data_IF_166519743162
#
_entry.id   IF_166519743162
#
_cell.length_a   1.000
_cell.length_b   1.000
_cell.length_c   1.000
_cell.angle_alpha   90.00
_cell.angle_beta   90.00
_cell.angle_gamma   90.00
#
_symmetry.space_group_name_H-M   'P 1'
#
loop_
_entity.id
_entity.type
_entity.pdbx_description
1 polymer ?
#
# COMPACT_ATOMS: atom_id res chain seq x y z
N UNK A 1 43.73 8.70 13.07
CA UNK A 1 42.77 9.22 12.19
C UNK A 1 42.39 9.02 11.07
N UNK A 2 41.80 8.00 10.08
CA UNK A 2 41.57 7.83 8.98
C UNK A 2 40.25 9.13 8.60
N UNK A 3 40.77 10.17 7.34
CA UNK A 3 39.93 11.11 7.01
C UNK A 3 39.37 9.71 6.07
N UNK A 4 37.96 9.64 6.37
CA UNK A 4 36.90 8.73 5.34
C UNK A 4 36.53 9.95 3.97
N UNK A 5 37.15 10.10 3.24
CA UNK A 5 37.08 10.84 1.94
C UNK A 5 35.30 10.61 1.70
N UNK A 6 34.83 11.97 1.53
CA UNK A 6 33.53 11.88 0.41
C UNK A 6 33.41 11.91 -0.87
N UNK A 7 33.77 10.41 -1.38
CA UNK A 7 33.85 10.48 -3.45
C UNK A 7 33.21 11.46 -3.40
N UNK A 8 33.40 12.01 -4.88
CA UNK A 8 32.49 13.01 -6.24
C UNK A 8 31.44 12.21 -6.70
N UNK A 9 30.93 10.86 -6.14
CA UNK A 9 29.94 10.26 -6.45
C UNK A 9 29.03 9.99 -5.33
N UNK A 10 29.57 10.10 -4.26
CA UNK A 10 28.60 10.07 -2.83
C UNK A 10 28.48 11.64 -2.35
N UNK A 11 28.98 12.40 -2.66
CA UNK A 11 28.52 13.97 -3.01
C UNK A 11 27.36 14.27 -3.81
N UNK A 12 27.38 14.32 -4.74
CA UNK A 12 26.81 13.98 -6.03
C UNK A 12 25.06 12.98 -5.29
N UNK A 13 25.10 12.52 -4.94
CA UNK A 13 24.13 11.23 -4.50
C UNK A 13 23.51 12.30 -3.44
N UNK A 14 24.11 12.79 -2.60
CA UNK A 14 23.40 13.32 -1.65
C UNK A 14 22.71 14.75 -2.06
N UNK A 15 23.39 15.56 -2.98
CA UNK A 15 22.71 16.62 -3.41
C UNK A 15 21.56 16.19 -4.04
N UNK A 16 21.63 14.88 -5.26
CA UNK A 16 20.55 15.01 -5.92
C UNK A 16 19.34 14.60 -4.92
N UNK A 17 19.91 13.70 -4.12
CA UNK A 17 18.73 13.45 -2.62
C UNK A 17 17.92 14.45 -2.18
N UNK A 18 18.79 15.55 -1.70
CA UNK A 18 17.95 16.33 -1.32
C UNK A 18 17.17 17.30 -2.60
N UNK A 19 17.47 17.46 -3.52
CA UNK A 19 16.72 18.26 -4.23
C UNK A 19 15.88 16.91 -5.18
N UNK A 20 15.76 16.36 -5.28
CA UNK A 20 14.84 15.21 -5.57
C UNK A 20 13.85 14.50 -4.43
N UNK A 21 13.64 15.60 -3.58
CA UNK A 21 12.59 14.91 -2.56
C UNK A 21 11.21 15.03 -3.02
N UNK A 22 10.85 14.40 -3.16
CA UNK A 22 9.14 14.36 -3.25
C UNK A 22 7.99 13.93 -2.14
N UNK A 23 7.15 14.42 -2.33
CA UNK A 23 5.71 13.93 -1.50
C UNK A 23 5.30 12.84 -2.00
N UNK A 24 4.86 11.85 -1.29
CA UNK A 24 4.12 10.66 -2.24
C UNK A 24 2.32 10.66 -1.62
N UNK A 25 1.42 10.91 -2.62
CA UNK A 25 0.18 11.14 -2.29
C UNK A 25 -0.55 9.33 -1.88
N UNK A 26 -1.31 9.18 -0.57
CA UNK A 26 -2.03 8.03 -0.54
C UNK A 26 -3.47 8.45 -0.35
N UNK A 27 -4.62 8.03 -0.92
CA UNK A 27 -5.62 8.38 -0.79
C UNK A 27 -6.57 7.39 -1.16
N UNK A 28 -7.87 7.97 -1.17
CA UNK A 28 -9.18 7.43 -1.97
C UNK A 28 -9.66 7.85 -2.92
N UNK A 29 -9.85 7.39 -4.25
CA UNK A 29 -10.01 7.95 -5.32
C UNK A 29 -11.62 8.60 -5.32
N UNK A 30 -12.34 10.02 -5.04
CA UNK A 30 -12.90 10.84 -5.54
C UNK A 30 -13.85 9.98 -6.38
N UNK A 31 -15.22 10.09 -6.16
CA UNK A 31 -16.29 9.81 -6.97
C UNK A 31 -16.55 10.44 -8.73
N UNK A 32 -16.21 11.76 -8.19
CA UNK A 32 -16.07 12.95 -8.87
C UNK A 32 -15.09 12.89 -9.75
N UNK A 33 -14.42 12.25 -9.79
CA UNK A 33 -12.92 12.33 -11.08
C UNK A 33 -11.72 12.86 -10.26
N UNK A 34 -10.59 13.00 -9.87
CA UNK A 34 -9.24 13.45 -10.08
C UNK A 34 -8.59 13.48 -11.49
N UNK A 35 -7.73 14.55 -11.11
CA UNK A 35 -6.73 14.62 -12.14
C UNK A 35 -5.97 13.68 -12.45
N UNK A 36 -5.98 13.39 -13.93
CA UNK A 36 -5.38 12.25 -14.66
C UNK A 36 -3.95 12.62 -15.36
N UNK A 37 -2.96 11.90 -15.92
CA UNK A 37 -1.65 12.11 -16.56
C UNK A 37 -1.62 12.58 -17.35
N UNK A 38 -2.45 12.94 -18.97
CA UNK A 38 -2.93 13.23 -19.75
C UNK A 38 -3.76 14.70 -19.46
N UNK A 39 -4.25 14.87 -18.41
CA UNK A 39 -5.23 16.35 -17.69
C UNK A 39 -3.96 17.37 -17.58
N UNK A 40 -2.72 16.70 -16.39
CA UNK A 40 -2.12 17.18 -16.11
C UNK A 40 -0.95 17.55 -16.80
N UNK A 41 -0.82 16.73 -18.40
CA UNK A 41 0.22 16.87 -19.25
C UNK A 41 0.09 17.59 -20.46
N UNK A 42 -1.17 18.42 -20.24
CA UNK A 42 -2.36 19.20 -21.15
C UNK A 42 -2.10 20.43 -21.02
N UNK A 43 -2.35 20.73 -19.61
CA UNK A 43 -2.19 21.84 -18.76
C UNK A 43 -4.01 22.47 -19.04
N UNK A 44 -4.67 21.45 -19.04
CA UNK A 44 -6.53 22.05 -19.37
C UNK A 44 -6.68 21.84 -18.11
N UNK A 45 -7.74 23.22 -18.55
CA UNK A 45 -8.76 23.65 -17.05
C UNK A 45 -9.55 22.48 -16.72
N UNK A 46 -10.03 21.83 -15.51
CA UNK A 46 -10.69 21.36 -15.13
C UNK A 46 -12.31 21.73 -14.67
N UNK A 47 -12.68 20.84 -15.01
CA UNK A 47 -14.31 20.43 -14.69
C UNK A 47 -14.97 20.20 -13.59
N UNK A 48 -14.04 19.09 -12.78
CA UNK A 48 -14.89 19.05 -11.63
C UNK A 48 -14.05 19.68 -10.13
N UNK A 49 -14.51 20.62 -9.42
CA UNK A 49 -13.83 21.65 -8.46
C UNK A 49 -13.28 20.79 -7.29
N UNK A 50 -13.80 19.73 -6.62
CA UNK A 50 -13.37 18.49 -5.44
C UNK A 50 -12.08 18.00 -5.78
N UNK A 51 -12.04 17.05 -6.89
CA UNK A 51 -10.53 16.08 -7.11
C UNK A 51 -9.49 17.51 -7.19
N UNK A 52 -9.69 18.41 -8.10
CA UNK A 52 -8.92 19.24 -8.44
C UNK A 52 -8.13 20.15 -6.71
N UNK A 53 -9.41 20.59 -6.09
CA UNK A 53 -8.97 20.87 -4.89
C UNK A 53 -7.96 20.38 -4.13
N UNK A 54 -8.39 19.00 -3.77
CA UNK A 54 -7.73 18.18 -2.96
C UNK A 54 -6.58 17.74 -4.02
N UNK A 55 -6.20 17.92 -5.24
CA UNK A 55 -5.08 17.65 -5.75
C UNK A 55 -3.60 18.85 -5.27
N UNK A 56 -4.38 20.02 -5.46
CA UNK A 56 -3.75 21.57 -5.10
C UNK A 56 -3.37 21.41 -3.66
N UNK A 57 -4.48 20.81 -2.72
CA UNK A 57 -4.22 20.77 -1.16
C UNK A 57 -3.20 19.94 -0.93
N UNK A 58 -2.72 18.50 -1.98
CA UNK A 58 -1.66 17.36 -1.60
C UNK A 58 -0.45 18.66 -2.19
N UNK A 59 -0.71 19.31 -2.96
CA UNK A 59 0.57 19.78 -3.59
C UNK A 59 0.99 21.00 -2.90
N UNK A 60 0.07 21.38 -1.87
CA UNK A 60 0.52 22.45 -0.99
C UNK A 60 1.20 21.95 0.66
N UNK A 61 0.59 20.92 0.71
CA UNK A 61 1.08 19.96 1.97
C UNK A 61 2.18 19.42 1.51
N UNK A 62 2.46 18.98 0.17
CA UNK A 62 3.71 18.79 0.12
C UNK A 62 5.24 19.76 -0.29
N UNK A 63 4.47 21.19 -0.76
CA UNK A 63 5.13 22.07 -0.60
C UNK A 63 6.19 22.74 0.98
N UNK A 64 5.04 22.43 1.92
CA UNK A 64 5.09 22.94 3.47
C UNK A 64 6.06 21.74 3.99
N UNK A 65 6.29 20.64 3.19
CA UNK A 65 7.30 19.50 3.83
C UNK A 65 8.41 19.78 3.01
N UNK A 66 8.92 20.99 2.26
CA UNK A 66 9.84 21.08 1.66
C UNK A 66 10.40 20.12 0.17
N UNK A 67 9.08 19.83 -0.15
CA UNK A 67 9.18 18.56 -1.44
C UNK A 67 8.91 19.68 -2.64
N UNK A 68 9.88 19.47 -3.76
CA UNK A 68 9.41 20.18 -4.65
C UNK A 68 8.98 19.54 -5.88
N UNK A 69 8.91 18.56 -5.80
CA UNK A 69 8.27 16.98 -6.47
C UNK A 69 7.18 16.51 -5.57
N UNK A 70 5.83 16.50 -6.61
CA UNK A 70 4.76 15.45 -5.16
C UNK A 70 4.16 14.58 -6.95
N UNK A 71 4.06 13.00 -6.08
CA UNK A 71 3.92 12.10 -6.73
C UNK A 71 2.37 11.53 -6.35
N UNK A 72 1.28 11.43 -7.39
CA UNK A 72 0.10 10.79 -7.28
C UNK A 72 -0.33 9.76 -8.17
N UNK A 73 -0.76 8.69 -8.24
CA UNK A 73 -0.40 7.16 -8.79
C UNK A 73 -1.92 7.38 -9.49
N UNK A 74 -2.99 8.72 -9.41
CA UNK A 74 -3.47 9.00 -10.57
C UNK A 74 -3.49 10.11 -11.51
N UNK A 75 -1.91 10.64 -11.50
CA UNK A 75 -1.89 11.83 -12.27
C UNK A 75 -0.38 11.71 -12.76
N UNK A 76 0.28 10.78 -11.84
CA UNK A 76 2.15 10.41 -12.43
C UNK A 76 2.05 9.16 -13.07
N UNK A 77 1.06 8.55 -13.40
CA UNK A 77 1.11 7.17 -13.99
C UNK A 77 0.55 7.20 -15.10
N UNK A 78 1.10 7.39 -16.62
CA UNK A 78 0.57 7.06 -17.53
C UNK A 78 -0.67 5.34 -17.77
N UNK A 79 -1.33 5.07 -17.60
CA UNK A 79 -2.30 4.75 -17.44
C UNK A 79 -2.87 3.91 -18.72
N UNK A 80 -2.67 4.81 -19.92
CA UNK A 80 -2.86 4.17 -21.45
C UNK A 80 -1.71 3.24 -22.01
N UNK A 81 -0.35 3.78 -21.39
CA UNK A 81 0.61 3.21 -21.50
C UNK A 81 0.55 1.50 -20.74
N UNK A 82 0.16 0.14 -21.41
CA UNK A 82 0.48 -0.79 -20.64
C UNK A 82 1.63 -1.17 -19.67
N UNK A 83 2.68 -1.09 -20.51
CA UNK A 83 3.64 -0.72 -20.15
C UNK A 83 4.99 -0.29 -18.99
N UNK A 84 4.17 1.67 -18.82
CA UNK A 84 4.32 2.09 -17.93
C UNK A 84 3.76 1.68 -16.36
N UNK A 85 2.31 1.56 -16.49
CA UNK A 85 1.38 0.69 -16.12
C UNK A 85 2.12 -0.56 -15.33
N UNK A 86 2.27 -1.43 -15.61
CA UNK A 86 3.13 -2.89 -15.72
C UNK A 86 4.31 -2.11 -14.99
N UNK A 87 5.57 -1.35 -15.01
CA UNK A 87 6.66 -0.84 -14.54
C UNK A 87 6.37 0.01 -13.17
N UNK A 88 5.14 0.36 -13.18
CA UNK A 88 4.67 1.39 -11.97
C UNK A 88 3.58 0.74 -11.52
N UNK A 89 3.18 -0.52 -11.41
CA UNK A 89 3.02 -1.61 -10.18
C UNK A 89 4.37 -2.46 -9.57
N UNK A 90 5.21 -2.90 -10.07
CA UNK A 90 5.93 -3.54 -9.63
C UNK A 90 7.32 -2.51 -8.62
N UNK A 91 7.29 -1.18 -9.45
CA UNK A 91 7.63 -0.15 -8.37
C UNK A 91 7.03 0.63 -7.40
N UNK A 92 5.66 0.85 -7.08
CA UNK A 92 4.91 1.07 -6.15
C UNK A 92 5.36 1.15 -4.77
N UNK A 93 6.08 -0.03 -4.23
CA UNK A 93 6.38 0.49 -2.88
C UNK A 93 7.43 0.53 -2.65
N UNK A 94 8.43 0.55 -3.68
CA UNK A 94 9.81 1.25 -4.01
C UNK A 94 9.38 2.31 -3.99
N UNK A 95 8.78 3.44 -4.43
CA UNK A 95 8.44 4.69 -4.95
C UNK A 95 7.60 5.15 -3.49
N UNK A 96 6.63 4.58 -2.72
CA UNK A 96 6.15 4.79 -1.24
C UNK A 96 7.74 4.76 -0.63
N UNK A 97 7.93 3.91 -0.37
CA UNK A 97 9.46 3.82 0.48
C UNK A 97 10.55 4.68 0.66
N UNK A 98 10.70 5.14 -0.80
CA UNK A 98 12.25 6.14 -1.23
C UNK A 98 11.39 7.64 -0.65
N UNK A 99 9.74 7.87 -0.92
CA UNK A 99 9.50 8.72 -0.54
C UNK A 99 9.75 10.03 0.55
N UNK A 100 10.00 11.21 0.31
CA UNK A 100 10.51 12.03 1.42
C UNK A 100 9.11 11.82 2.49
N UNK A 101 7.91 12.19 2.43
CA UNK A 101 6.52 11.82 3.17
C UNK A 101 6.02 11.45 2.27
N UNK A 102 5.25 10.53 2.90
CA UNK A 102 3.68 9.84 2.70
C UNK A 102 2.52 11.07 3.15
N UNK A 103 1.49 11.55 1.93
CA UNK A 103 0.45 12.33 2.51
C UNK A 103 -0.79 11.27 2.34
N UNK A 104 -0.98 11.01 3.64
CA UNK A 104 -2.58 10.10 3.44
C UNK A 104 -3.33 10.69 4.18
N UNK A 105 -4.55 11.22 3.38
CA UNK A 105 -5.62 11.59 3.24
C UNK A 105 -6.67 10.75 3.56
N UNK A 106 -7.80 11.06 4.63
CA UNK A 106 -8.67 9.81 5.22
C UNK A 106 -9.72 11.02 4.63
N UNK A 107 -10.44 10.70 3.39
CA UNK A 107 -11.89 11.13 3.09
C UNK A 107 -13.14 11.56 4.10
N UNK A 108 -13.17 10.15 5.38
CA UNK A 108 -14.23 10.12 6.09
C UNK A 108 -13.76 10.44 7.23
N UNK A 109 -12.82 11.01 7.65
CA UNK A 109 -12.24 11.38 8.94
C UNK A 109 -11.89 12.55 9.01
N UNK A 110 -12.58 12.97 10.97
CA UNK A 110 -12.11 14.16 11.15
C UNK A 110 -10.56 14.23 12.63
N UNK A 111 -10.95 12.96 13.04
CA UNK A 111 -9.85 12.73 14.38
C UNK A 111 -9.78 11.04 14.08
N UNK A 112 -8.60 11.34 15.47
CA UNK A 112 -8.01 9.62 15.37
C UNK A 112 -9.39 8.81 15.69
N UNK A 113 -10.40 8.70 17.13
CA UNK A 113 -11.33 8.02 17.23
C UNK A 113 -11.54 7.53 15.48
N UNK A 114 -12.16 8.20 14.57
CA UNK A 114 -13.12 7.90 13.66
C UNK A 114 -11.82 7.39 12.63
N UNK A 115 -10.77 6.83 12.15
CA UNK A 115 -9.83 5.91 11.57
C UNK A 115 -10.44 4.16 11.33
N UNK A 116 -10.96 3.92 12.36
CA UNK A 116 -11.79 2.29 11.83
C UNK A 116 -13.26 2.29 10.99
N UNK A 117 -13.60 3.86 10.07
CA UNK A 117 -14.13 4.24 9.40
C UNK A 117 -14.25 4.57 8.19
N UNK A 118 -12.81 4.97 7.98
CA UNK A 118 -12.15 5.42 6.65
C UNK A 118 -12.08 4.10 5.59
N UNK A 119 -12.82 3.82 4.45
CA UNK A 119 -12.14 2.94 3.30
C UNK A 119 -10.83 2.61 3.35
N UNK A 120 -10.03 3.74 3.14
CA UNK A 120 -8.92 3.48 3.37
C UNK A 120 -8.17 2.32 4.55
N UNK A 121 -8.32 2.01 5.29
CA UNK A 121 -7.97 0.59 5.92
C UNK A 121 -8.37 -0.69 5.27
N UNK A 122 -9.94 -0.47 4.58
CA UNK A 122 -10.46 -1.55 3.86
C UNK A 122 -9.37 -1.60 2.60
N UNK A 123 -8.70 -0.75 1.72
CA UNK A 123 -8.26 -0.84 0.41
C UNK A 123 -7.25 -1.99 0.44
N UNK A 124 -6.51 -2.92 -0.85
CA UNK A 124 -5.66 -3.94 -0.83
C UNK A 124 -4.15 -2.98 -0.95
N UNK A 125 -4.51 -1.96 -2.18
CA UNK A 125 -3.31 -0.92 -2.14
C UNK A 125 -2.20 -0.32 -1.00
N UNK A 126 -3.65 0.24 -0.54
CA UNK A 126 -3.31 1.26 0.96
C UNK A 126 -2.42 0.30 2.29
N UNK A 127 -2.65 -1.13 2.15
CA UNK A 127 -1.68 -1.81 2.99
C UNK A 127 -0.39 -1.35 2.38
N UNK A 128 0.35 -1.54 1.34
CA UNK A 128 1.68 -1.21 1.36
C UNK A 128 2.16 0.50 1.48
N UNK A 129 0.92 1.23 1.24
CA UNK A 129 0.87 2.76 1.20
C UNK A 129 1.30 2.77 2.44
N UNK A 130 0.78 2.12 3.69
CA UNK A 130 0.62 2.54 5.34
C UNK A 130 2.21 1.86 5.98
N UNK A 131 2.84 0.77 4.70
CA UNK A 131 4.13 -0.51 5.33
C UNK A 131 5.39 0.22 5.38
N UNK A 132 4.99 0.36 3.60
CA UNK A 132 6.33 1.03 3.19
C UNK A 132 6.89 2.63 3.22
N UNK A 133 6.13 3.36 3.32
CA UNK A 133 6.90 4.83 3.58
C UNK A 133 7.78 4.52 4.93
N UNK A 134 8.89 5.42 5.12
CA UNK A 134 9.66 5.74 6.35
C UNK A 134 8.81 7.02 7.33
N UNK A 135 8.42 7.34 6.69
CA UNK A 135 7.82 8.73 6.84
C UNK A 135 6.07 8.80 6.46
N UNK A 136 5.12 9.17 7.33
CA UNK A 136 3.63 9.07 7.06
C UNK A 136 3.27 10.56 7.67
N UNK A 137 2.22 11.12 6.69
CA UNK A 137 1.63 12.15 7.93
C UNK A 137 0.35 12.13 7.50
N UNK A 138 -0.88 11.50 8.45
CA UNK A 138 -2.28 11.31 8.07
C UNK A 138 -2.98 12.73 7.61
N UNK A 139 -3.84 12.99 7.24
CA UNK A 139 -4.62 14.21 7.41
C UNK A 139 -6.24 13.65 7.37
N UNK A 140 -6.94 14.51 7.62
CA UNK A 140 -8.50 14.42 7.49
C UNK A 140 -8.98 15.23 6.54
N UNK A 141 -10.31 14.98 6.44
CA UNK A 141 -11.18 15.35 5.41
C UNK A 141 -11.20 16.87 5.45
N UNK A 142 -10.86 17.69 6.60
CA UNK A 142 -10.43 18.74 6.21
C UNK A 142 -8.88 19.31 6.30
N UNK A 143 -8.26 18.11 5.60
CA UNK A 143 -6.67 18.56 5.85
C UNK A 143 -5.87 18.93 7.03
N UNK A 144 -6.62 18.68 7.72
CA UNK A 144 -5.47 19.16 8.95
C UNK A 144 -4.98 17.88 9.91
N UNK A 145 -3.73 17.63 10.52
CA UNK A 145 -2.88 16.35 10.29
C UNK A 145 -3.68 15.76 12.05
N UNK A 146 -4.16 14.63 11.53
CA UNK A 146 -4.74 13.98 12.89
C UNK A 146 -3.33 13.57 13.97
N UNK A 147 -2.69 13.87 13.80
CA UNK A 147 -1.37 13.85 14.83
C UNK A 147 -1.10 14.99 15.74
N UNK A 148 -0.21 14.65 16.99
CA UNK A 148 -0.27 15.75 17.38
C UNK A 148 0.89 16.42 17.88
N UNK A 149 2.02 15.78 17.24
CA UNK A 149 3.20 15.81 17.00
C UNK A 149 3.72 17.21 15.76
N UNK A 150 3.76 18.03 15.71
CA UNK A 150 3.79 19.43 14.26
C UNK A 150 4.64 18.91 14.02
N UNK A 151 5.09 18.69 12.33
CA UNK A 151 5.98 18.67 11.43
C UNK A 151 6.24 17.55 11.22
N UNK A 152 6.06 16.38 12.26
CA UNK A 152 6.82 14.95 12.34
C UNK A 152 6.24 14.25 11.27
N UNK A 153 6.74 13.03 11.53
CA UNK A 153 6.14 11.28 11.18
C UNK A 153 5.19 10.93 11.84
N UNK A 154 4.07 10.53 11.51
CA UNK A 154 3.13 10.05 12.89
C UNK A 154 3.62 8.68 12.93
N UNK A 155 4.54 8.01 12.36
CA UNK A 155 5.15 6.86 12.82
C UNK A 155 5.90 6.71 13.96
N UNK A 156 6.06 8.00 14.59
CA UNK A 156 7.16 8.44 15.92
C UNK A 156 6.06 8.91 16.51
N UNK A 157 4.32 9.42 16.01
CA UNK A 157 3.38 9.43 17.56
C UNK A 157 2.98 8.29 18.18
N UNK A 158 3.14 7.74 19.08
CA UNK A 158 2.53 6.76 20.13
C UNK A 158 1.05 6.54 20.15
N UNK A 159 0.42 7.61 20.26
CA UNK A 159 -1.32 7.67 20.09
C UNK A 159 -1.78 7.21 18.72
N UNK A 160 -1.36 7.76 17.38
CA UNK A 160 -1.47 7.17 16.56
C UNK A 160 -0.97 5.89 15.98
N UNK A 161 0.47 5.34 16.68
CA UNK A 161 0.55 3.90 16.49
C UNK A 161 -0.49 2.84 17.40
N UNK A 162 -0.77 3.10 18.52
CA UNK A 162 -2.18 2.62 19.51
C UNK A 162 -3.07 2.52 18.30
N UNK A 163 -3.53 3.58 17.94
CA UNK A 163 -4.57 3.54 16.76
C UNK A 163 -4.47 2.79 15.67
N UNK A 164 -3.99 2.33 15.18
CA UNK A 164 -3.46 2.54 13.61
C UNK A 164 -3.21 1.02 13.95
N UNK A 165 -2.58 0.36 15.11
CA UNK A 165 -2.31 -1.37 15.43
C UNK A 165 -3.71 -1.92 15.93
N UNK A 166 -4.46 -0.89 16.61
CA UNK A 166 -6.05 -1.50 17.11
C UNK A 166 -6.88 -1.66 15.74
N UNK A 167 -6.50 -0.31 14.89
CA UNK A 167 -7.96 -0.91 13.52
C UNK A 167 -7.26 -1.89 12.52
N UNK A 168 -5.75 -1.93 12.58
CA UNK A 168 -5.32 -2.58 11.33
C UNK A 168 -5.00 -4.40 12.03
N UNK A 169 -4.51 -4.50 13.07
CA UNK A 169 -4.54 -5.49 13.78
C UNK A 169 -2.79 -6.13 13.38
N UNK A 170 -2.13 -4.22 12.77
CA UNK A 170 -0.56 -4.92 12.62
C UNK A 170 0.40 -4.29 13.81
N UNK A 171 1.13 -5.28 14.43
CA UNK A 171 2.06 -4.69 15.42
C UNK A 171 2.80 -3.07 15.18
N UNK A 172 3.02 -2.65 16.07
CA UNK A 172 3.52 -1.33 16.13
C UNK A 172 5.15 -1.20 15.85
N UNK A 173 6.14 -2.63 16.17
CA UNK A 173 7.12 -2.52 15.76
C UNK A 173 7.05 -2.45 13.63
N UNK A 174 6.29 -3.33 12.99
CA UNK A 174 5.38 -3.39 12.27
C UNK A 174 5.02 -2.11 11.72
N UNK A 175 4.80 -1.31 11.91
CA UNK A 175 4.02 0.27 11.53
C UNK A 175 5.14 1.36 11.61
N UNK A 176 6.01 0.98 12.56
CA UNK A 176 7.04 1.93 12.68
C UNK A 176 7.99 1.72 11.72
N UNK A 177 8.63 0.34 11.38
CA UNK A 177 9.73 -0.39 10.82
C UNK A 177 9.80 -0.99 9.45
N UNK A 178 8.44 -1.68 9.23
CA UNK A 178 8.28 -2.71 8.40
C UNK A 178 9.31 -3.16 7.08
N UNK A 179 9.73 -4.43 7.32
CA UNK A 179 10.75 -4.92 6.50
C UNK A 179 9.98 -5.69 5.77
N UNK A 180 10.39 -5.38 3.79
CA UNK A 180 9.27 -6.29 3.03
C UNK A 180 10.33 -7.90 3.26
N UNK A 181 9.66 -9.06 2.37
CA UNK A 181 10.21 -9.81 2.37
C UNK A 181 9.32 -11.53 2.70
N UNK A 182 9.38 -12.59 2.04
CA UNK A 182 9.17 -13.82 2.16
C UNK A 182 9.14 -14.94 3.61
N UNK A 183 9.63 -13.82 4.59
CA UNK A 183 9.20 -14.26 6.06
C UNK A 183 8.23 -13.80 6.58
N UNK A 184 7.76 -14.24 7.45
CA UNK A 184 6.24 -13.98 8.72
C UNK A 184 4.88 -14.08 7.63
N UNK A 185 4.99 -15.19 6.67
CA UNK A 185 4.37 -15.42 5.34
C UNK A 185 2.86 -14.94 5.81
N UNK A 186 2.12 -15.97 6.91
CA UNK A 186 1.07 -15.92 7.29
C UNK A 186 0.49 -14.71 7.92
N UNK A 187 1.45 -14.54 8.90
CA UNK A 187 1.33 -12.83 9.32
C UNK A 187 0.40 -11.78 8.40
N UNK A 188 1.47 -11.24 7.49
CA UNK A 188 1.10 -10.69 6.67
C UNK A 188 -0.20 -10.68 5.49
N UNK A 189 -0.35 -12.19 5.46
CA UNK A 189 -1.89 -12.48 4.86
C UNK A 189 -2.43 -12.40 5.80
N UNK A 190 -2.83 -12.35 7.05
CA UNK A 190 -3.36 -12.17 8.06
C UNK A 190 -4.03 -10.14 7.36
N UNK A 191 -2.79 -9.80 7.32
CA UNK A 191 -3.12 -7.88 7.42
C UNK A 191 -4.03 -7.76 5.76
N UNK A 192 -3.12 -8.81 4.90
CA UNK A 192 -3.98 -8.27 4.13
C UNK A 192 -5.34 -9.22 3.40
N UNK A 193 -5.97 -10.06 4.54
CA UNK A 193 -7.26 -10.57 4.28
C UNK A 193 -8.31 -9.72 4.44
N UNK A 194 -8.00 -8.84 5.37
CA UNK A 194 -8.86 -7.64 5.86
C UNK A 194 -9.00 -6.93 4.66
N UNK A 195 -7.95 -6.42 3.90
CA UNK A 195 -8.36 -5.45 2.71
C UNK A 195 -9.26 -6.22 1.52
N UNK A 196 -9.41 -5.28 0.64
CA UNK A 196 -10.45 -5.23 -0.54
C UNK A 196 -9.86 -4.87 -1.44
N UNK A 197 -10.12 -5.06 -2.73
CA UNK A 197 -9.96 -5.05 -4.21
C UNK A 197 -10.96 -4.52 -5.11
N UNK A 198 -10.63 -3.91 -5.69
CA UNK A 198 -11.96 -3.60 -6.88
C UNK A 198 -11.40 -4.98 -8.35
N UNK A 199 -10.55 -4.38 -8.75
CA UNK A 199 -9.55 -5.79 -9.64
C UNK A 199 -9.52 -7.33 -8.85
N UNK A 200 -10.36 -8.28 -9.16
CA UNK A 200 -9.06 -9.72 -8.66
C UNK A 200 -7.79 -9.61 -8.69
N UNK A 201 -7.17 -8.69 -9.87
CA UNK A 201 -5.51 -9.20 -9.81
C UNK A 201 -4.90 -8.15 -8.93
N UNK A 202 -5.58 -7.59 -8.16
CA UNK A 202 -4.90 -6.58 -7.50
C UNK A 202 -4.90 -6.69 -6.02
N UNK A 203 -5.51 -8.06 -5.71
CA UNK A 203 -5.48 -8.93 -4.77
C UNK A 203 -3.96 -9.76 -4.62
N UNK A 204 -3.40 -10.06 -5.58
CA UNK A 204 -2.03 -10.13 -5.71
C UNK A 204 -1.12 -9.16 -6.00
N UNK A 205 -1.12 -8.32 -7.21
CA UNK A 205 -0.65 -7.20 -7.32
C UNK A 205 0.14 -6.12 -5.94
N UNK A 206 -0.89 -5.86 -5.06
CA UNK A 206 -0.93 -5.45 -4.19
C UNK A 206 0.31 -5.54 -2.99
N UNK A 207 0.28 -6.96 -3.10
CA UNK A 207 1.26 -7.96 -2.11
C UNK A 207 2.59 -8.11 -2.65
N UNK A 208 2.68 -7.66 -4.11
CA UNK A 208 4.46 -8.12 -4.44
C UNK A 208 5.19 -6.92 -4.16
N UNK A 209 5.03 -5.78 -3.56
CA UNK A 209 6.24 -4.93 -2.41
C UNK A 209 6.28 -5.43 -1.01
N UNK A 210 5.04 -6.04 -0.63
CA UNK A 210 5.45 -6.63 0.89
C UNK A 210 5.86 -7.75 0.79
N UNK A 211 6.08 -8.70 0.08
CA UNK A 211 6.59 -9.92 -0.57
C UNK A 211 8.13 -9.85 -0.40
N UNK A 212 8.57 -8.52 -1.35
CA UNK A 212 9.41 -8.54 -1.96
C UNK A 212 9.92 -9.22 -3.01
N UNK A 213 8.92 -9.54 -3.99
CA UNK A 213 8.96 -10.76 -4.96
C UNK A 213 8.87 -9.92 -5.64
N UNK A 214 9.00 -10.69 -7.57
CA UNK A 214 9.02 -10.11 -8.73
C UNK A 214 8.23 -10.97 -9.64
N UNK A 215 6.93 -10.16 -10.33
CA UNK A 215 6.23 -11.16 -11.40
C UNK A 215 5.98 -10.59 -12.42
N UNK A 216 5.17 -10.47 -13.03
CA UNK A 216 4.95 -9.98 -13.62
C UNK A 216 3.34 -9.73 -14.38
N UNK A 217 2.87 -8.81 -14.55
CA UNK A 217 1.38 -8.30 -14.67
C UNK A 217 0.39 -8.55 -15.34
N UNK A 218 -0.46 -9.30 -15.35
CA UNK A 218 -1.14 -9.34 -17.04
C UNK A 218 -3.03 -9.19 -16.60
N UNK A 219 -3.43 -8.18 -16.40
CA UNK A 219 -4.58 -7.90 -15.69
C UNK A 219 -5.59 -8.75 -16.82
N UNK A 220 -6.38 -9.10 -16.42
CA UNK A 220 -7.47 -10.28 -17.49
C UNK A 220 -7.22 -11.48 -16.69
N UNK A 221 -5.98 -12.20 -15.99
CA UNK A 221 -5.64 -13.15 -15.72
C UNK A 221 -6.83 -13.60 -14.36
N UNK A 222 -7.73 -12.82 -13.68
CA UNK A 222 -8.28 -13.00 -12.42
C UNK A 222 -7.97 -13.53 -11.55
N UNK A 223 -8.12 -15.14 -10.51
CA UNK A 223 -7.81 -15.40 -9.81
C UNK A 223 -6.30 -16.24 -9.82
N UNK A 224 -5.85 -15.84 -10.88
CA UNK A 224 -4.74 -16.60 -11.48
C UNK A 224 -3.70 -15.46 -10.98
N UNK A 225 -3.79 -14.60 -11.13
CA UNK A 225 -2.98 -13.65 -10.36
C UNK A 225 -2.43 -13.88 -8.72
N UNK A 226 -3.07 -14.37 -7.87
CA UNK A 226 -2.96 -14.70 -6.75
C UNK A 226 -2.54 -16.09 -6.69
N UNK A 227 -2.63 -16.64 -7.59
CA UNK A 227 -1.97 -18.44 -7.63
C UNK A 227 -0.23 -17.94 -7.81
N UNK A 228 -0.06 -17.15 -8.74
CA UNK A 228 1.20 -16.70 -9.18
C UNK A 228 2.26 -16.31 -8.44
N UNK A 229 1.25 -15.43 -7.53
CA UNK A 229 2.03 -14.48 -6.41
C UNK A 229 2.45 -15.95 -5.37
N UNK A 230 1.35 -16.65 -5.04
CA UNK A 230 1.63 -17.89 -4.04
C UNK A 230 2.72 -18.83 -4.30
N UNK A 231 2.55 -18.94 -5.49
CA UNK A 231 4.26 -19.99 -6.35
C UNK A 231 5.16 -19.21 -6.50
N UNK A 232 6.01 -17.96 -6.66
CA UNK A 232 6.73 -17.00 -6.08
C UNK A 232 7.47 -16.75 -5.08
N UNK A 233 5.89 -16.71 -3.83
CA UNK A 233 6.73 -16.76 -2.31
C UNK A 233 7.05 -17.79 -2.01
N UNK A 234 6.23 -19.01 -2.09
CA UNK A 234 7.00 -20.71 -2.14
C UNK A 234 8.13 -20.98 -2.14
N UNK A 235 8.19 -20.48 -3.64
CA UNK A 235 10.07 -20.38 -3.90
C UNK A 235 11.05 -19.70 -3.47
N UNK A 236 10.73 -18.82 -2.67
CA UNK A 236 11.53 -17.88 -1.79
C UNK A 236 11.11 -18.18 -0.54
N UNK A 237 10.37 -18.97 0.09
CA UNK A 237 10.06 -19.19 1.67
C UNK A 237 10.52 -20.24 2.15
N UNK A 238 11.79 -19.66 2.96
CA UNK A 238 12.10 -20.88 3.95
C UNK A 238 11.50 -21.53 5.20
N UNK A 239 10.16 -20.99 4.79
CA UNK A 239 8.82 -21.27 6.38
C UNK A 239 8.39 -22.02 5.63
N UNK A 240 8.14 -23.02 6.19
CA UNK A 240 7.09 -24.46 6.33
C UNK A 240 5.39 -24.19 6.65
N UNK A 241 5.19 -22.98 7.46
CA UNK A 241 4.25 -22.57 7.94
C UNK A 241 3.63 -22.20 6.54
N UNK A 242 4.13 -21.81 5.88
CA UNK A 242 3.39 -20.99 4.24
C UNK A 242 2.43 -22.35 4.29
N UNK A 243 2.67 -23.72 3.93
CA UNK A 243 1.58 -24.82 3.78
C UNK A 243 0.35 -24.94 5.13
N UNK A 244 0.27 -24.02 5.95
CA UNK A 244 -0.55 -24.51 7.41
C UNK A 244 -2.13 -23.57 7.11
N UNK A 245 -2.75 -24.31 6.44
CA UNK A 245 -3.96 -23.43 6.15
C UNK A 245 -5.04 -24.28 6.88
N UNK A 246 -6.02 -23.45 7.02
CA UNK A 246 -7.56 -24.14 7.35
C UNK A 246 -8.58 -23.64 5.97
N UNK A 247 -9.50 -24.57 5.36
CA UNK A 247 -10.20 -23.66 5.08
C UNK A 247 -10.25 -24.35 3.62
N UNK A 248 -11.65 -24.71 2.70
CA UNK A 248 -11.83 -25.36 1.47
C UNK A 248 -10.26 -25.27 0.31
N UNK A 249 -9.78 -26.55 -0.50
CA UNK A 249 -9.07 -25.91 -1.08
C UNK A 249 -9.39 -25.30 -2.38
N UNK A 250 -8.66 -24.52 -3.66
CA UNK A 250 -8.71 -24.21 -4.46
C UNK A 250 -9.19 -24.57 -5.14
N UNK A 251 -9.92 -23.98 -6.13
CA UNK A 251 -10.72 -24.53 -7.40
C UNK A 251 -9.68 -24.74 -8.78
N UNK A 252 -8.90 -23.63 -8.40
CA UNK A 252 -7.92 -24.15 -9.70
C UNK A 252 -6.33 -25.17 -9.81
N UNK A 253 -6.43 -25.44 -8.35
CA UNK A 253 -5.47 -26.81 -7.94
C UNK A 253 -6.06 -27.71 -7.33
N UNK A 254 -5.92 -28.67 -7.57
CA UNK A 254 -6.19 -30.12 -7.84
C UNK A 254 -4.91 -31.13 -6.77
N UNK A 255 -3.55 -30.31 -6.89
CA UNK A 255 -2.57 -31.03 -6.71
C UNK A 255 -1.61 -30.07 -5.18
N UNK A 256 -1.86 -29.16 -4.49
CA UNK A 256 -1.95 -28.31 -3.44
C UNK A 256 -2.95 -28.80 -2.55
N UNK A 257 -2.62 -29.62 -1.54
CA UNK A 257 -3.34 -29.74 -0.50
C UNK A 257 -4.55 -30.78 -0.67
N UNK A 258 -5.09 -31.63 -0.62
CA UNK A 258 -6.54 -31.97 -0.62
C UNK A 258 -7.23 -32.66 0.70
N UNK A 259 -5.73 -33.11 1.15
CA UNK A 259 -5.64 -33.43 2.84
C UNK A 259 -6.39 -32.78 3.75
N UNK A 260 -7.40 -32.73 4.36
CA UNK A 260 -7.83 -32.22 5.81
C UNK A 260 -7.03 -32.44 6.59
N UNK A 261 -6.16 -31.80 7.14
CA UNK A 261 -5.01 -31.40 8.60
C UNK A 261 -6.12 -31.30 9.14
N UNK A 262 -6.76 -31.78 10.02
CA UNK A 262 -7.42 -31.35 11.23
C UNK A 262 -6.32 -31.61 11.89
N UNK A 263 -5.64 -30.27 12.48
CA UNK A 263 -4.95 -30.16 13.58
C UNK A 263 -6.15 -30.14 14.54
N UNK A 264 -6.11 -30.81 15.16
CA UNK A 264 -6.70 -30.79 16.13
C UNK A 264 -6.50 -30.03 17.38
N UNK A 265 -7.17 -28.95 17.62
CA UNK A 265 -6.72 -27.94 18.43
C UNK A 265 -5.96 -28.70 19.86
N UNK A 266 -5.15 -29.10 20.04
CA UNK A 266 -4.67 -29.81 21.59
C UNK A 266 -3.41 -28.36 21.74
N UNK A 267 -4.01 -27.45 22.43
CA UNK A 267 -2.84 -26.70 23.00
C UNK A 267 -3.25 -25.01 22.22
N UNK A 268 -4.57 -24.34 23.04
CA UNK A 268 -3.76 -22.86 23.09
C UNK A 268 -3.90 -21.61 22.60
N UNK A 269 -4.12 -22.21 21.15
CA UNK A 269 -4.17 -21.30 20.38
C UNK A 269 -5.23 -20.97 19.79
N UNK A 270 -5.78 -19.38 20.52
CA UNK A 270 -7.17 -18.81 20.77
C UNK A 270 -7.26 -18.65 18.97
N UNK A 271 -8.40 -19.20 18.16
CA UNK A 271 -9.10 -18.38 17.25
C UNK A 271 -8.00 -19.57 15.90
N UNK A 272 -9.57 -20.13 15.12
CA UNK A 272 -9.30 -20.87 13.97
C UNK A 272 -8.92 -19.44 12.73
N UNK A 273 -8.15 -19.91 11.75
CA UNK A 273 -7.59 -19.06 10.76
C UNK A 273 -8.52 -19.10 9.62
N UNK A 274 -9.59 -18.04 9.64
CA UNK A 274 -9.92 -18.32 8.35
C UNK A 274 -9.36 -17.79 7.37
N UNK A 275 -9.82 -19.02 6.11
CA UNK A 275 -9.35 -18.58 4.85
C UNK A 275 -9.31 -17.43 4.41
N UNK A 276 -8.18 -17.31 3.78
CA UNK A 276 -8.52 -16.16 2.00
C UNK A 276 -8.38 -17.43 1.26
N UNK A 277 -9.98 -17.54 1.06
CA UNK A 277 -10.32 -18.00 -0.51
C UNK A 277 -9.01 -17.00 -1.62
N UNK A 278 -9.83 -17.60 -2.61
CA UNK A 278 -8.97 -16.93 -3.92
C UNK A 278 -10.07 -15.50 -4.04
N UNK A 279 -10.72 -15.53 -3.33
CA UNK A 279 -11.51 -14.43 -3.37
C UNK A 279 -11.22 -13.52 -2.45
N UNK A 280 -10.38 -12.88 -2.54
CA UNK A 280 -10.28 -11.39 -1.23
C UNK A 280 -12.16 -10.29 -1.47
N UNK A 281 -13.06 -10.10 -0.22
CA UNK A 281 -13.70 -9.32 -0.47
C UNK A 281 -13.72 -8.21 -1.88
N UNK A 282 -14.20 -8.82 -2.84
CA UNK A 282 -14.00 -7.05 -3.88
C UNK A 282 -14.99 -6.19 -3.29
N UNK A 283 -14.85 -4.91 -3.56
CA UNK A 283 -15.50 -4.25 -3.38
C UNK A 283 -16.36 -3.32 -4.37
N UNK A 284 -17.63 -3.34 -4.42
CA UNK A 284 -18.63 -3.21 -5.33
C UNK A 284 -18.16 -1.99 -6.16
N UNK A 285 -18.20 -2.12 -7.79
CA UNK A 285 -18.04 -1.36 -8.31
C UNK A 285 -18.06 0.10 -8.18
N UNK A 286 -17.20 1.03 -7.98
CA UNK A 286 -17.23 2.22 -7.70
C UNK A 286 -17.23 2.41 -9.19
N UNK A 287 -19.03 3.36 -9.86
CA UNK A 287 -19.10 4.16 -11.06
C UNK A 287 -18.32 4.94 -11.48
N UNK A 288 -17.34 5.33 -11.05
CA UNK A 288 -15.98 6.72 -11.27
C UNK A 288 -14.97 5.34 -12.21
N UNK A 289 -15.22 6.14 -13.65
CA UNK A 289 -14.37 5.72 -14.43
C UNK A 289 -13.27 4.87 -14.52
N UNK A 290 -12.97 3.62 -14.36
CA UNK A 290 -11.93 2.45 -14.60
C UNK A 290 -11.98 2.17 -15.94
N UNK A 291 -10.67 3.16 -16.63
CA UNK A 291 -10.31 2.37 -18.00
C UNK A 291 -8.82 2.05 -17.40
#
# INVERSE_FOLDING_TARGET
>A
MQQHGCTRSTAVVRVLRNLLKYAILSHRWLREGEPTYDDVSKGEQWMTESGYDKFLRFCEKAHEYGCALAWSDTCCIDKSSSTQLEEAIRSMFRWYRDAHICIAYLADVLALEGLHKDVWFTRGWTLQELLAPRAIRFYGKDWKPLGQLEGKNDKEDEQILIELSRVTDIPIPDLQNFSPGTNRVQEKMVWASKRRTTRVEDTAYSLIGIFDVSMQVAYGEGDWAFHRLMEVIIQRCDEWGILAWAGPPSTHSSSVTSSRCQLEASGGLSSPLHMLTASLPLQPPNNGHER
#
